data_IF_778759433234
#
_entry.id   IF_778759433234
#
_cell.length_a   1.000
_cell.length_b   1.000
_cell.length_c   1.000
_cell.angle_alpha   90.00
_cell.angle_beta   90.00
_cell.angle_gamma   90.00
#
_symmetry.space_group_name_H-M   'P 1'
#
loop_
_entity.id
_entity.type
_entity.pdbx_description
1 polymer ?
#
# COMPACT_ATOMS: atom_id res chain seq x y z
N UNK A 1 42.17 -19.06 5.62
CA UNK A 1 41.67 -18.77 6.56
C UNK A 1 39.99 -18.19 6.11
N UNK A 2 39.08 -18.80 6.58
CA UNK A 2 37.71 -19.06 6.36
C UNK A 2 37.30 -17.72 6.06
N UNK A 3 36.64 -17.16 5.27
CA UNK A 3 36.18 -15.52 4.86
C UNK A 3 34.58 -16.02 5.01
N UNK A 4 34.22 -15.51 6.33
CA UNK A 4 32.35 -15.53 6.51
C UNK A 4 31.87 -14.39 6.09
N UNK A 5 30.89 -14.56 4.84
CA UNK A 5 30.39 -13.40 4.92
C UNK A 5 28.75 -13.44 5.09
N UNK A 6 28.82 -11.95 5.94
CA UNK A 6 27.60 -11.89 7.07
C UNK A 6 26.49 -11.64 5.86
N UNK A 7 25.22 -12.58 6.20
CA UNK A 7 23.77 -12.28 5.71
C UNK A 7 22.79 -11.43 6.37
N UNK A 8 21.75 -10.75 5.40
CA UNK A 8 21.11 -9.90 5.78
C UNK A 8 19.78 -10.85 6.73
N UNK A 9 19.42 -9.99 7.72
CA UNK A 9 18.68 -11.02 8.95
C UNK A 9 17.08 -10.49 8.12
N UNK A 10 16.76 -9.79 7.23
CA UNK A 10 15.43 -9.23 6.79
C UNK A 10 15.50 -10.13 5.58
N UNK A 11 16.26 -9.81 4.24
CA UNK A 11 16.32 -10.58 3.18
C UNK A 11 17.14 -11.79 3.00
N UNK A 12 17.65 -12.06 4.10
CA UNK A 12 18.27 -13.37 3.95
C UNK A 12 19.32 -13.31 2.47
N UNK A 13 19.91 -12.21 2.24
CA UNK A 13 20.62 -11.73 1.11
C UNK A 13 22.54 -12.31 1.82
N UNK A 14 23.43 -12.81 1.49
CA UNK A 14 24.87 -12.68 1.36
C UNK A 14 25.64 -11.21 1.04
N UNK A 15 25.76 -10.54 1.91
CA UNK A 15 26.50 -9.06 1.88
C UNK A 15 27.68 -9.24 1.95
N UNK A 16 28.51 -8.95 0.59
CA UNK A 16 30.19 -9.08 0.65
C UNK A 16 30.29 -7.89 0.81
N UNK A 17 31.66 -8.14 2.29
CA UNK A 17 32.64 -7.11 3.25
C UNK A 17 33.35 -7.09 2.26
N UNK A 18 34.26 -5.68 2.30
CA UNK A 18 35.75 -5.74 1.95
C UNK A 18 36.57 -5.88 2.97
N UNK A 19 37.81 -6.28 2.59
CA UNK A 19 38.92 -6.59 3.38
C UNK A 19 39.59 -4.70 4.34
N UNK A 20 39.15 -4.86 5.29
CA UNK A 20 38.97 -3.25 6.02
C UNK A 20 37.75 -2.55 6.86
N UNK A 21 36.54 -3.78 5.90
CA UNK A 21 35.07 -2.83 6.25
C UNK A 21 34.43 -3.55 7.57
N UNK A 22 33.89 -3.32 8.74
CA UNK A 22 33.12 -3.63 9.57
C UNK A 22 32.19 -4.13 9.34
N UNK A 23 31.83 -5.75 9.33
CA UNK A 23 30.41 -6.47 8.44
C UNK A 23 29.33 -5.89 9.06
N UNK A 24 29.15 -4.98 10.65
CA UNK A 24 27.71 -4.52 10.91
C UNK A 24 27.58 -3.18 10.19
N UNK A 25 28.15 -2.78 9.77
CA UNK A 25 28.24 -1.58 9.24
C UNK A 25 27.89 -1.39 7.68
N UNK A 26 28.45 -2.68 7.13
CA UNK A 26 28.06 -2.91 5.86
C UNK A 26 26.46 -3.77 5.56
N UNK A 27 26.11 -4.54 6.65
CA UNK A 27 24.62 -5.00 6.88
C UNK A 27 23.73 -3.49 6.97
N UNK A 28 23.99 -2.81 7.80
CA UNK A 28 23.66 -1.65 8.36
C UNK A 28 23.21 -0.68 6.82
N UNK A 29 24.21 -0.50 6.23
CA UNK A 29 24.35 -0.01 4.48
C UNK A 29 23.69 -0.77 3.58
N UNK A 30 23.43 -1.77 3.97
CA UNK A 30 22.66 -2.46 2.88
C UNK A 30 20.86 -2.50 3.35
N UNK A 31 20.47 -2.70 4.81
CA UNK A 31 19.56 -2.19 5.11
C UNK A 31 18.70 -1.04 4.46
N UNK A 32 19.60 0.03 4.88
CA UNK A 32 19.12 1.09 4.55
C UNK A 32 18.71 1.77 3.33
N UNK A 33 19.98 1.02 2.37
CA UNK A 33 19.46 1.56 0.65
C UNK A 33 19.20 0.43 -0.28
N UNK A 34 19.61 -1.22 -0.69
CA UNK A 34 19.57 -1.70 -1.15
C UNK A 34 19.22 -3.23 -0.80
N UNK A 35 18.06 -3.50 0.14
CA UNK A 35 17.35 -4.01 0.79
C UNK A 35 16.22 -4.51 -0.16
N UNK A 36 16.24 -5.69 -0.73
CA UNK A 36 14.89 -6.46 -1.08
C UNK A 36 13.60 -6.27 -0.37
N UNK A 37 13.76 -6.41 0.58
CA UNK A 37 12.77 -6.26 2.28
C UNK A 37 12.91 -4.97 2.41
N UNK A 38 13.52 -4.16 2.31
CA UNK A 38 13.13 -2.40 2.70
C UNK A 38 11.61 -2.15 2.42
N UNK A 39 10.94 -1.93 4.26
CA UNK A 39 9.53 -1.96 3.79
C UNK A 39 8.91 -0.38 3.37
N UNK A 40 9.82 0.10 3.75
CA UNK A 40 9.59 1.49 2.98
C UNK A 40 9.78 1.38 1.15
N UNK A 41 10.50 0.54 0.90
CA UNK A 41 10.51 0.47 -1.20
C UNK A 41 9.37 -0.34 -1.68
N UNK A 42 8.32 -1.35 -0.67
CA UNK A 42 7.31 -1.52 -1.00
C UNK A 42 6.64 -1.02 -0.67
N UNK A 43 6.22 -0.07 -1.97
CA UNK A 43 5.05 0.78 -2.04
C UNK A 43 3.88 0.14 -2.07
N UNK A 44 3.13 -0.42 -0.69
CA UNK A 44 2.13 -1.02 -0.85
C UNK A 44 1.16 0.42 -0.80
N UNK A 45 0.24 0.55 -1.68
CA UNK A 45 -0.45 1.49 -2.29
C UNK A 45 -1.53 1.72 -1.27
N UNK A 46 -1.22 2.29 -0.29
CA UNK A 46 -2.07 2.35 1.05
C UNK A 46 -3.04 3.46 0.68
N UNK A 47 -3.39 4.07 -0.76
CA UNK A 47 -4.73 4.70 -1.06
C UNK A 47 -4.77 3.93 -2.75
N UNK A 48 -5.42 2.89 -2.10
CA UNK A 48 -5.89 1.98 -3.24
C UNK A 48 -7.28 2.39 -3.78
N UNK A 49 -8.14 2.24 -2.74
CA UNK A 49 -9.44 2.61 -3.78
C UNK A 49 -10.09 3.65 -4.14
N UNK A 50 -9.61 3.71 -5.45
CA UNK A 50 -10.80 5.08 -6.47
C UNK A 50 -12.10 5.29 -6.45
N UNK A 51 -12.33 6.50 -6.27
CA UNK A 51 -13.79 7.03 -6.44
C UNK A 51 -14.40 6.94 -7.81
N UNK A 52 -14.98 6.45 -7.74
CA UNK A 52 -15.96 5.96 -9.21
C UNK A 52 -16.78 6.63 -9.78
N UNK A 53 -17.30 7.61 -8.74
CA UNK A 53 -17.85 9.52 -9.20
C UNK A 53 -16.87 10.14 -10.39
N UNK A 54 -17.44 10.46 -11.63
CA UNK A 54 -17.22 10.93 -12.79
C UNK A 54 -16.22 12.79 -12.07
N UNK A 55 -15.34 12.95 -12.76
CA UNK A 55 -14.32 13.61 -12.53
C UNK A 55 -13.95 13.87 -11.25
N UNK A 56 -13.86 12.60 -10.15
CA UNK A 56 -13.31 12.46 -9.16
C UNK A 56 -11.72 11.62 -8.79
N UNK A 57 -10.81 12.15 -8.92
CA UNK A 57 -9.46 11.14 -8.88
C UNK A 57 -9.23 11.05 -7.53
N UNK A 58 -9.58 10.92 -6.22
CA UNK A 58 -9.59 11.04 -4.87
C UNK A 58 -9.38 9.40 -4.98
N UNK A 59 -8.18 8.94 -3.76
CA UNK A 59 -8.03 7.15 -3.52
C UNK A 59 -8.00 7.37 -2.21
N UNK A 60 -8.81 6.64 -1.74
CA UNK A 60 -9.12 6.55 0.21
C UNK A 60 -8.22 5.10 0.36
N UNK A 61 -7.91 5.03 2.02
CA UNK A 61 -7.24 4.18 2.67
C UNK A 61 -8.03 2.90 2.73
N UNK A 62 -9.74 3.22 2.70
CA UNK A 62 -10.67 2.55 3.12
C UNK A 62 -11.70 2.00 1.85
N UNK A 63 -12.21 0.99 1.72
CA UNK A 63 -13.49 1.09 0.55
C UNK A 63 -14.18 1.69 1.25
N UNK A 64 -15.09 2.42 0.50
CA UNK A 64 -16.34 3.20 0.83
C UNK A 64 -17.35 2.64 -0.46
N UNK A 65 -18.36 1.59 -0.02
CA UNK A 65 -19.21 0.79 -0.72
C UNK A 65 -20.48 1.72 -0.91
N UNK A 66 -20.98 2.07 -1.45
CA UNK A 66 -22.46 2.25 -2.07
C UNK A 66 -23.29 1.20 -1.63
N UNK A 67 -24.60 1.06 -0.81
CA UNK A 67 -24.98 -0.18 -0.39
C UNK A 67 -26.49 -0.22 -1.69
N UNK A 68 -26.46 0.97 -2.40
CA UNK A 68 -27.68 1.13 -3.38
C UNK A 68 -26.90 0.68 -5.10
N UNK A 69 -26.06 1.03 -5.22
CA UNK A 69 -25.37 0.39 -6.50
C UNK A 69 -24.24 -0.70 -6.54
N UNK A 70 -23.79 -0.92 -4.92
CA UNK A 70 -22.51 -1.75 -5.37
C UNK A 70 -21.03 -0.57 -5.44
N UNK A 71 -21.17 0.79 -5.94
CA UNK A 71 -19.86 1.55 -6.08
C UNK A 71 -18.98 2.07 -5.24
N UNK A 72 -17.35 2.16 -5.65
CA UNK A 72 -16.52 2.07 -4.85
C UNK A 72 -16.52 3.80 -4.44
N UNK A 73 -16.74 4.15 -3.24
CA UNK A 73 -16.52 6.04 -3.24
C UNK A 73 -15.67 6.60 -2.65
N UNK A 74 -15.05 8.28 -2.43
CA UNK A 74 -14.74 8.28 -1.37
C UNK A 74 -15.57 9.31 -0.24
N UNK A 75 -15.19 9.51 0.74
CA UNK A 75 -16.04 9.92 1.95
C UNK A 75 -16.87 11.11 1.57
N UNK A 76 -16.02 12.25 0.62
CA UNK A 76 -17.04 13.18 -0.27
C UNK A 76 -18.07 12.56 -1.03
N UNK A 77 -17.85 11.55 -1.67
CA UNK A 77 -18.98 10.91 -2.38
C UNK A 77 -19.74 9.58 -1.83
N UNK A 78 -19.37 9.93 -0.98
CA UNK A 78 -20.24 8.18 0.04
C UNK A 78 -21.61 8.54 -0.55
N UNK A 79 -22.41 9.54 -0.59
CA UNK A 79 -23.75 9.51 0.04
C UNK A 79 -24.37 9.96 -1.42
N UNK A 80 -26.16 9.23 -1.84
CA UNK A 80 -26.27 8.74 -2.87
C UNK A 80 -26.26 10.07 -3.54
N UNK A 81 -26.59 10.74 -3.18
CA UNK A 81 -26.79 12.62 -3.66
C UNK A 81 -25.43 12.85 -4.14
N UNK A 82 -24.20 12.34 -4.24
CA UNK A 82 -23.25 13.02 -3.95
C UNK A 82 -22.17 12.43 -5.39
N UNK A 83 -23.06 11.56 -5.74
CA UNK A 83 -22.46 10.27 -6.70
C UNK A 83 -23.51 10.24 -7.60
N UNK A 84 -24.66 10.64 -7.46
CA UNK A 84 -25.65 10.27 -8.68
C UNK A 84 -25.75 9.01 -8.77
N UNK A 85 -26.67 8.59 -7.82
CA UNK A 85 -26.35 7.11 -7.45
C UNK A 85 -27.49 6.24 -8.41
N UNK A 86 -26.94 5.39 -9.32
CA UNK A 86 -27.67 4.96 -10.49
C UNK A 86 -28.11 3.64 -9.68
N UNK A 87 -28.25 3.08 -8.46
CA UNK A 87 -28.93 2.33 -7.95
C UNK A 87 -30.15 2.08 -7.56
N UNK A 88 -31.03 1.25 -7.91
CA UNK A 88 -32.58 1.14 -8.75
C UNK A 88 -33.11 1.81 -7.49
N UNK A 89 -33.57 2.64 -7.66
CA UNK A 89 -35.04 3.39 -7.23
C UNK A 89 -36.06 2.27 -6.68
N UNK A 90 -35.73 2.06 -5.48
CA UNK A 90 -36.71 0.80 -4.96
C UNK A 90 -36.76 2.41 -3.48
N UNK A 91 -37.81 3.26 -3.35
CA UNK A 91 -38.33 3.20 -2.61
C UNK A 91 -38.49 2.63 -1.07
N UNK A 92 -37.30 2.23 -0.15
CA UNK A 92 -37.78 1.52 0.76
C UNK A 92 -39.00 2.12 1.37
N UNK A 93 -39.96 2.01 0.51
CA UNK A 93 -41.36 1.48 1.52
C UNK A 93 -41.27 0.40 2.22
N UNK A 94 -40.66 0.62 3.74
CA UNK A 94 -41.56 -0.32 4.59
C UNK A 94 -41.33 0.18 6.18
N UNK A 95 -42.78 0.33 6.26
CA UNK A 95 -43.17 0.81 7.53
C UNK A 95 -42.58 0.03 9.15
#
# INVERSE_FOLDING_TARGET
QNVQVPVCPLCNVPIPVQRGEVPDVVVGAHMDKDCKYNPAQQKQKIFTNKCLKPGCRRKEIMKVVCEQCGGNFCIKHRHPLDHECRGSSCPISKA
#
